data_IF_805994379816
#
_entry.id   IF_805994379816
#
_cell.length_a   1.000
_cell.length_b   1.000
_cell.length_c   1.000
_cell.angle_alpha   90.00
_cell.angle_beta   90.00
_cell.angle_gamma   90.00
#
_symmetry.space_group_name_H-M   'P 1'
#
loop_
_entity.id
_entity.type
_entity.pdbx_description
1 polymer ?
#
# COMPACT_ATOMS: atom_id res chain seq x y z
N UNK A 1 -52.65 27.10 2.38
CA UNK A 1 -52.40 26.23 2.46
C UNK A 1 -51.84 25.63 1.06
N UNK A 2 -51.31 25.04 0.61
CA UNK A 2 -50.18 24.53 1.02
C UNK A 2 -49.45 23.53 -0.35
N UNK A 3 -48.90 23.84 -1.01
CA UNK A 3 -48.18 22.98 -2.62
C UNK A 3 -47.16 22.81 -2.36
N UNK A 4 -46.12 22.62 -0.99
CA UNK A 4 -44.69 22.64 -0.97
C UNK A 4 -44.36 21.46 -0.57
N UNK A 5 -45.38 21.32 -0.02
CA UNK A 5 -45.18 19.99 1.15
C UNK A 5 -45.10 18.37 0.77
N UNK A 6 -44.49 18.48 -0.82
CA UNK A 6 -44.70 17.15 -1.24
C UNK A 6 -42.80 16.65 -1.78
N UNK A 7 -42.05 17.73 -1.33
CA UNK A 7 -40.30 17.42 -1.78
C UNK A 7 -39.74 16.90 -0.38
N UNK A 8 -40.43 16.58 0.99
CA UNK A 8 -39.47 16.10 1.89
C UNK A 8 -40.48 14.29 2.34
N UNK A 9 -39.54 14.13 1.09
CA UNK A 9 -39.50 12.43 1.37
C UNK A 9 -38.26 12.29 1.52
N UNK A 10 -37.59 11.72 2.42
CA UNK A 10 -36.60 10.58 2.31
C UNK A 10 -34.84 11.39 2.43
N UNK A 11 -34.59 11.49 3.53
CA UNK A 11 -33.38 11.38 4.21
C UNK A 11 -34.17 10.54 5.43
N UNK A 12 -34.05 9.13 5.69
CA UNK A 12 -33.64 8.34 6.69
C UNK A 12 -32.62 8.14 7.25
N UNK A 13 -32.71 8.27 8.96
CA UNK A 13 -30.93 7.55 9.39
C UNK A 13 -29.73 7.91 8.71
N UNK A 14 -28.74 9.32 9.07
CA UNK A 14 -27.82 9.04 8.44
C UNK A 14 -27.00 8.23 9.94
N UNK A 15 -27.41 6.58 9.71
CA UNK A 15 -26.88 5.24 10.20
C UNK A 15 -24.85 5.62 10.33
N UNK A 16 -24.35 5.20 11.86
CA UNK A 16 -23.16 4.93 11.21
C UNK A 16 -21.91 5.94 10.62
N UNK A 17 -21.48 7.00 11.75
CA UNK A 17 -20.21 7.46 11.59
C UNK A 17 -19.50 6.20 12.55
N UNK A 18 -19.27 5.29 11.42
CA UNK A 18 -17.67 4.70 11.42
C UNK A 18 -16.58 5.52 11.51
N UNK A 19 -16.32 6.12 12.37
CA UNK A 19 -15.01 6.47 13.35
C UNK A 19 -14.15 5.60 12.04
N UNK A 20 -14.34 5.66 10.70
CA UNK A 20 -12.43 4.94 10.20
C UNK A 20 -11.58 5.61 11.41
N UNK A 21 -11.31 4.48 12.40
CA UNK A 21 -9.82 4.34 12.87
C UNK A 21 -8.67 4.62 11.97
N UNK A 22 -8.65 5.58 11.19
CA UNK A 22 -7.28 5.71 10.46
C UNK A 22 -6.11 4.52 11.57
N UNK A 23 -6.13 3.31 11.01
CA UNK A 23 -4.74 2.73 11.08
C UNK A 23 -3.44 3.81 11.59
N UNK A 24 -3.15 2.98 12.34
CA UNK A 24 -1.68 3.94 12.76
C UNK A 24 -0.58 3.10 12.36
N UNK A 25 -0.10 4.07 10.97
CA UNK A 25 0.72 3.70 9.92
C UNK A 25 2.07 4.21 10.64
N UNK A 26 2.60 3.23 11.70
CA UNK A 26 3.81 3.30 12.18
C UNK A 26 4.78 3.04 11.07
N UNK A 27 5.25 4.13 11.09
CA UNK A 27 6.19 4.33 9.74
C UNK A 27 7.40 4.72 10.06
N UNK A 28 8.07 3.82 10.98
CA UNK A 28 9.15 4.27 11.87
C UNK A 28 9.78 3.24 11.68
N UNK A 29 10.16 2.59 10.44
CA UNK A 29 10.69 1.52 10.42
C UNK A 29 11.94 1.57 8.50
N UNK A 30 12.81 2.52 8.63
CA UNK A 30 13.45 2.49 7.50
C UNK A 30 13.05 2.78 5.69
N UNK A 31 12.39 3.29 5.71
CA UNK A 31 11.95 3.66 3.86
C UNK A 31 13.29 3.72 3.07
N UNK A 32 15.15 3.51 3.98
CA UNK A 32 15.93 3.49 2.99
C UNK A 32 16.45 1.89 2.14
N UNK A 33 14.88 1.19 3.14
CA UNK A 33 15.75 -0.02 3.09
C UNK A 33 15.49 -1.03 1.51
N UNK A 34 16.23 -1.23 0.38
CA UNK A 34 15.43 -1.65 -0.12
C UNK A 34 14.80 -2.96 -0.23
N UNK A 35 13.69 -3.32 -0.65
CA UNK A 35 13.11 -4.66 -0.55
C UNK A 35 13.55 -5.73 -1.22
N UNK A 36 13.30 -7.31 -1.46
CA UNK A 36 14.10 -8.57 -1.98
C UNK A 36 13.96 -8.02 -3.69
N UNK A 37 12.52 -7.92 -3.95
CA UNK A 37 12.04 -7.51 -5.17
C UNK A 37 12.62 -6.59 -5.45
N UNK A 38 12.72 -5.49 -5.50
CA UNK A 38 13.52 -4.20 -5.97
C UNK A 38 14.87 -4.31 -6.01
N UNK A 39 15.49 -4.85 -5.32
CA UNK A 39 16.94 -5.60 -5.11
C UNK A 39 17.47 -6.29 -6.09
N UNK A 40 16.13 -7.51 -6.18
CA UNK A 40 16.65 -8.49 -7.46
C UNK A 40 16.42 -7.67 -8.85
N UNK A 41 15.07 -6.53 -8.90
CA UNK A 41 14.98 -5.98 -10.85
C UNK A 41 16.17 -5.28 -10.68
N UNK A 42 17.13 -4.64 -9.71
CA UNK A 42 18.61 -3.73 -9.93
C UNK A 42 19.55 -4.46 -10.41
N UNK A 43 19.65 -5.86 -9.19
CA UNK A 43 20.17 -7.03 -10.11
C UNK A 43 20.12 -7.39 -11.10
N UNK A 44 18.67 -7.75 -11.33
CA UNK A 44 18.88 -8.56 -12.70
C UNK A 44 19.04 -7.57 -13.94
N UNK A 45 18.62 -5.82 -13.56
CA UNK A 45 19.22 -4.87 -14.48
C UNK A 45 20.48 -5.28 -14.98
N UNK A 46 21.36 -5.35 -14.07
CA UNK A 46 22.92 -5.24 -14.09
C UNK A 46 23.48 -6.08 -14.25
N UNK A 47 22.65 -7.19 -14.94
CA UNK A 47 23.55 -8.73 -15.08
C UNK A 47 23.45 -9.36 -14.06
N UNK A 48 23.16 -9.62 -13.16
CA UNK A 48 23.33 -10.53 -11.97
C UNK A 48 24.61 -10.36 -11.13
N UNK A 49 24.59 -9.11 -11.19
CA UNK A 49 26.32 -8.57 -10.72
C UNK A 49 26.39 -8.46 -9.28
N UNK A 50 27.43 -9.08 -8.52
CA UNK A 50 27.45 -9.44 -7.26
C UNK A 50 28.19 -8.31 -6.06
N UNK A 51 27.96 -7.31 -6.65
CA UNK A 51 28.08 -5.97 -5.80
C UNK A 51 26.52 -5.49 -6.12
N UNK A 52 25.95 -5.91 -6.82
CA UNK A 52 24.11 -5.23 -6.57
C UNK A 52 23.54 -6.38 -5.91
N UNK A 53 23.71 -6.71 -5.20
CA UNK A 53 22.95 -8.02 -4.18
C UNK A 53 22.28 -7.04 -2.95
N UNK A 54 23.29 -6.09 -2.65
CA UNK A 54 22.18 -4.90 -1.94
C UNK A 54 21.70 -5.85 -0.30
N UNK A 55 22.92 -6.81 -0.15
CA UNK A 55 22.69 -7.27 1.45
C UNK A 55 22.27 -8.73 1.26
N UNK A 56 20.89 -9.21 0.13
CA UNK A 56 20.65 -10.33 -0.17
C UNK A 56 21.70 -11.17 -0.57
N UNK A 57 20.97 -12.66 -0.67
CA UNK A 57 21.70 -13.87 -1.47
C UNK A 57 21.51 -13.99 -2.67
N UNK A 58 22.21 -14.08 -3.63
CA UNK A 58 21.44 -14.50 -5.17
C UNK A 58 20.72 -15.56 -5.34
N UNK A 59 19.80 -16.54 -4.25
CA UNK A 59 19.20 -17.51 -4.22
C UNK A 59 17.99 -16.91 -3.79
N UNK A 60 18.23 -15.54 -2.81
CA UNK A 60 16.87 -14.87 -2.35
C UNK A 60 16.37 -14.06 -3.55
N UNK A 61 17.50 -13.54 -4.12
CA UNK A 61 16.85 -12.60 -5.38
C UNK A 61 16.32 -13.72 -6.39
N UNK A 62 16.82 -14.26 -6.85
CA UNK A 62 16.13 -15.40 -7.80
C UNK A 62 14.53 -15.94 -7.65
N UNK A 63 14.23 -16.34 -6.43
CA UNK A 63 13.33 -16.34 -6.02
C UNK A 63 12.75 -15.31 -6.52
N UNK A 64 12.87 -14.07 -6.21
CA UNK A 64 11.85 -12.63 -6.06
C UNK A 64 11.96 -12.38 -7.83
N UNK A 65 12.67 -13.12 -8.36
CA UNK A 65 12.44 -13.31 -9.89
C UNK A 65 11.92 -14.18 -10.64
N UNK A 66 11.23 -15.37 -9.85
CA UNK A 66 10.70 -16.23 -10.23
C UNK A 66 8.91 -16.63 -10.23
#
# INVERSE_FOLDING_TARGET
MGLLDLFKNRKNNDDDKREAEYDDYDDDEDDESLDVYDAALIWMSNGKDEDYTFGYTEEELEEALR
#
